data_IF_932202301034
#
_entry.id   IF_932202301034
#
_cell.length_a   1.000
_cell.length_b   1.000
_cell.length_c   1.000
_cell.angle_alpha   90.00
_cell.angle_beta   90.00
_cell.angle_gamma   90.00
#
_symmetry.space_group_name_H-M   'P 1'
#
loop_
_entity.id
_entity.type
_entity.pdbx_description
1 polymer ?
#
# COMPACT_ATOMS: atom_id res chain seq x y z
N UNK A 1 -21.05 12.00 27.09
CA UNK A 1 -19.74 11.29 26.82
C UNK A 1 -19.57 10.00 26.00
N UNK A 2 -19.37 10.26 24.83
CA UNK A 2 -19.72 9.08 23.70
C UNK A 2 -18.00 8.01 23.91
N UNK A 3 -18.20 7.02 24.65
CA UNK A 3 -17.27 6.03 24.90
C UNK A 3 -17.00 5.47 23.35
N UNK A 4 -17.39 5.07 22.38
CA UNK A 4 -17.15 4.97 20.98
C UNK A 4 -17.10 5.79 20.32
N UNK A 5 -15.54 5.33 19.66
CA UNK A 5 -14.96 6.68 18.42
C UNK A 5 -14.62 5.69 17.60
N UNK A 6 -15.59 5.86 16.55
CA UNK A 6 -15.87 5.70 15.05
C UNK A 6 -13.89 6.14 14.90
N UNK A 7 -12.81 5.47 14.72
CA UNK A 7 -11.78 5.81 13.91
C UNK A 7 -11.54 5.61 12.67
N UNK A 8 -11.78 6.36 11.91
CA UNK A 8 -11.79 5.75 10.24
C UNK A 8 -10.73 5.20 10.16
N UNK A 9 -10.84 3.53 9.89
CA UNK A 9 -10.08 2.53 9.56
C UNK A 9 -9.81 2.28 8.35
N UNK A 10 -8.66 2.77 8.04
CA UNK A 10 -7.57 2.92 7.00
C UNK A 10 -8.07 1.60 6.43
N UNK A 11 -8.15 1.08 4.94
CA UNK A 11 -8.34 -0.45 4.42
C UNK A 11 -7.52 -0.19 3.16
N UNK A 12 -7.39 -1.12 2.73
CA UNK A 12 -6.66 -1.60 1.74
C UNK A 12 -7.72 -1.89 0.31
N UNK A 13 -8.32 -0.79 -0.63
CA UNK A 13 -8.47 -0.69 -1.84
C UNK A 13 -8.42 -1.48 -2.45
N UNK A 14 -9.27 -2.67 -2.28
CA UNK A 14 -9.64 -4.44 -2.82
C UNK A 14 -9.83 -4.12 -4.62
N UNK A 15 -10.41 -3.12 -5.03
CA UNK A 15 -11.14 -2.73 -5.97
C UNK A 15 -9.60 -2.18 -7.08
N UNK A 16 -8.80 -1.01 -6.56
CA UNK A 16 -8.29 -0.42 -7.32
C UNK A 16 -6.81 -1.56 -7.51
N UNK A 17 -6.23 -2.55 -5.96
CA UNK A 17 -4.68 -3.33 -6.13
C UNK A 17 -5.88 -4.75 -6.15
N UNK A 18 -5.14 -5.78 -7.39
CA UNK A 18 -5.56 -7.19 -7.21
C UNK A 18 -4.66 -7.75 -7.35
N UNK A 19 -4.70 -9.07 -7.13
CA UNK A 19 -3.32 -10.42 -7.52
C UNK A 19 -3.07 -10.23 -8.71
N UNK A 20 -1.85 -9.95 -8.92
CA UNK A 20 -1.06 -9.72 -10.13
C UNK A 20 -0.42 -8.59 -10.43
N UNK A 21 -1.38 -7.71 -10.14
CA UNK A 21 -0.78 -6.22 -10.23
C UNK A 21 1.00 -5.85 -9.35
N UNK A 22 1.92 -5.35 -9.92
CA UNK A 22 2.88 -5.04 -9.58
C UNK A 22 3.01 -3.99 -8.66
N UNK A 23 3.45 -4.67 -7.75
CA UNK A 23 3.86 -3.34 -6.20
C UNK A 23 5.23 -3.54 -5.75
N UNK A 24 5.54 -2.40 -5.72
CA UNK A 24 7.46 -1.75 -5.07
C UNK A 24 6.93 -1.08 -3.58
N UNK A 25 7.08 -2.08 -2.85
CA UNK A 25 7.38 -1.56 -1.32
C UNK A 25 8.58 -1.67 -1.43
N UNK A 26 8.59 -0.42 -0.32
CA UNK A 26 10.09 -0.20 0.96
C UNK A 26 9.98 0.17 2.34
N UNK A 27 10.14 -0.68 3.00
CA UNK A 27 9.78 -0.77 4.49
C UNK A 27 11.28 0.34 4.54
N UNK A 28 10.39 1.07 5.93
CA UNK A 28 11.57 1.77 6.40
C UNK A 28 12.70 1.86 7.15
N UNK A 29 13.00 0.11 7.37
CA UNK A 29 14.18 -0.65 7.41
C UNK A 29 14.53 -1.09 6.82
N UNK A 30 14.71 -0.99 5.65
CA UNK A 30 15.27 -1.35 4.36
C UNK A 30 15.58 -0.15 3.91
N UNK A 31 17.00 -1.08 3.35
CA UNK A 31 17.98 -0.04 2.26
C UNK A 31 17.74 0.10 1.03
N UNK A 32 16.96 -0.78 0.56
CA UNK A 32 16.09 -0.60 -0.85
C UNK A 32 14.67 -1.60 -1.19
N UNK A 33 13.86 -0.83 -1.54
CA UNK A 33 12.40 -1.09 -1.51
C UNK A 33 12.68 -2.13 -2.72
N UNK A 34 11.55 -2.65 -2.25
CA UNK A 34 11.57 -4.30 -3.41
C UNK A 34 10.52 -4.33 -4.57
N UNK A 35 10.47 -4.87 -5.65
CA UNK A 35 9.44 -4.65 -6.54
C UNK A 35 8.97 -6.35 -6.87
N UNK A 36 7.39 -6.58 -6.43
CA UNK A 36 7.19 -7.93 -6.71
C UNK A 36 5.61 -8.12 -7.10
N UNK A 37 5.15 -8.97 -7.37
CA UNK A 37 3.64 -9.37 -7.95
C UNK A 37 2.62 -9.50 -6.82
N UNK A 38 1.41 -8.74 -6.34
CA UNK A 38 0.83 -9.04 -5.11
C UNK A 38 -0.22 -10.36 -5.53
N UNK A 39 0.17 -11.19 -4.59
CA UNK A 39 -0.50 -12.24 -4.39
C UNK A 39 -1.46 -12.88 -3.89
N UNK A 40 -2.16 -11.95 -2.89
CA UNK A 40 -3.19 -12.04 -1.81
C UNK A 40 -3.33 -10.62 -1.92
N UNK A 41 -4.30 -10.01 -1.29
CA UNK A 41 -4.99 -8.49 -1.38
C UNK A 41 -6.15 -8.99 0.32
N UNK A 42 -5.96 -8.40 0.99
CA UNK A 42 -6.82 -8.34 2.35
C UNK A 42 -6.89 -7.01 2.69
N UNK A 43 -8.38 -6.69 3.22
CA UNK A 43 -8.53 -5.73 3.59
C UNK A 43 -7.44 -4.92 4.89
N UNK A 44 -6.94 -5.84 5.56
CA UNK A 44 -5.80 -5.33 6.23
C UNK A 44 -4.53 -5.51 6.25
N UNK A 45 -4.17 -6.34 4.87
CA UNK A 45 -2.95 -6.64 4.46
C UNK A 45 -2.52 -7.24 2.93
N UNK A 46 -1.65 -6.99 2.59
CA UNK A 46 -1.37 -6.75 0.71
C UNK A 46 0.38 -7.85 1.18
N UNK A 47 0.13 -9.10 0.62
CA UNK A 47 0.93 -10.03 0.62
C UNK A 47 1.56 -9.82 -1.16
N UNK A 48 3.23 -9.64 -1.15
CA UNK A 48 3.86 -9.25 -2.42
C UNK A 48 4.60 -10.44 -2.45
N UNK A 49 4.85 -11.24 -3.54
CA UNK A 49 5.91 -11.81 -3.79
C UNK A 49 7.01 -11.49 -4.76
N UNK A 50 8.58 -11.42 -4.47
CA UNK A 50 9.13 -10.96 -4.98
C UNK A 50 10.59 -11.98 -4.72
N UNK A 51 11.37 -11.80 -5.98
CA UNK A 51 12.74 -12.29 -6.63
C UNK A 51 13.80 -12.12 -5.71
N UNK A 52 14.24 -12.47 -4.84
CA UNK A 52 15.03 -12.24 -4.22
C UNK A 52 17.04 -11.98 -4.80
N UNK A 53 16.62 -12.43 -5.93
CA UNK A 53 18.05 -13.49 -6.71
C UNK A 53 18.84 -14.20 -6.26
N UNK A 54 18.48 -14.29 -5.04
CA UNK A 54 19.70 -15.35 -4.93
C UNK A 54 18.94 -16.78 -5.01
N UNK A 55 19.44 -17.84 -6.17
CA UNK A 55 19.15 -19.07 -6.16
C UNK A 55 17.36 -19.25 -7.07
N UNK A 56 16.87 -20.20 -6.76
CA UNK A 56 15.29 -20.20 -7.54
C UNK A 56 14.17 -19.77 -6.56
N UNK A 57 14.60 -19.22 -5.23
CA UNK A 57 13.81 -18.85 -4.58
C UNK A 57 12.83 -18.03 -4.22
N UNK A 58 11.54 -17.89 -4.29
CA UNK A 58 11.03 -16.70 -4.17
C UNK A 58 10.38 -16.37 -3.03
N UNK A 59 10.60 -15.36 -2.54
CA UNK A 59 9.78 -14.85 -0.99
C UNK A 59 8.80 -14.12 -1.15
N UNK A 60 8.62 -13.75 0.16
CA UNK A 60 6.70 -13.44 0.10
C UNK A 60 7.43 -12.03 1.57
N UNK A 61 6.65 -10.68 0.78
CA UNK A 61 6.87 -10.19 2.38
C UNK A 61 4.82 -9.17 2.67
N UNK A 62 4.68 -8.99 3.49
CA UNK A 62 3.63 -8.92 3.72
C UNK A 62 3.53 -7.42 4.28
N UNK A 63 2.40 -6.50 3.87
CA UNK A 63 2.08 -4.98 4.18
C UNK A 63 1.23 -4.88 5.01
N UNK A 64 1.24 -4.72 5.96
CA UNK A 64 -0.10 -4.77 7.17
C UNK A 64 -0.24 -3.20 6.81
N UNK A 65 -2.11 -3.05 7.10
CA UNK A 65 -2.22 -1.63 6.78
C UNK A 65 -2.15 -0.48 8.20
N UNK A 66 -2.06 -1.46 9.04
CA UNK A 66 -1.67 -0.56 10.50
C UNK A 66 0.07 -0.01 10.25
N UNK A 67 1.03 -0.67 9.89
CA UNK A 67 2.39 -0.28 9.36
C UNK A 67 2.36 0.55 8.15
N UNK A 68 1.52 0.30 6.95
CA UNK A 68 1.25 1.53 5.90
C UNK A 68 0.95 2.66 6.36
N UNK A 69 -0.18 2.71 7.38
CA UNK A 69 -1.18 3.58 8.30
C UNK A 69 0.30 4.84 9.06
N UNK A 70 0.70 4.11 9.50
CA UNK A 70 2.17 4.56 10.26
C UNK A 70 2.82 5.31 9.46
N UNK A 71 2.72 5.00 8.04
CA UNK A 71 3.99 5.79 7.64
C UNK A 71 5.29 4.96 7.22
N UNK A 72 5.23 3.51 8.12
CA UNK A 72 6.56 2.82 8.11
C UNK A 72 6.94 1.78 6.57
N UNK A 73 5.70 1.56 5.45
CA UNK A 73 5.59 1.66 4.04
C UNK A 73 5.57 2.77 2.87
N UNK A 74 6.48 2.82 2.75
CA UNK A 74 6.21 3.37 1.18
C UNK A 74 5.64 2.34 0.17
N UNK A 75 5.00 2.70 -0.63
CA UNK A 75 4.31 1.57 -1.31
C UNK A 75 3.69 2.69 -2.85
N UNK A 76 3.85 2.06 -3.71
CA UNK A 76 3.62 2.54 -5.75
C UNK A 76 3.02 1.07 -6.29
N UNK A 77 1.86 1.20 -6.99
CA UNK A 77 1.59 -0.01 -7.69
C UNK A 77 1.35 0.46 -9.27
N UNK A 78 1.42 -0.55 -9.58
CA UNK A 78 0.41 -0.05 -11.18
C UNK A 78 -0.53 -1.42 -11.73
N UNK A 79 -1.24 -1.42 -12.30
CA UNK A 79 -2.33 -2.45 -13.09
C UNK A 79 -1.99 -2.56 -14.06
N UNK A 80 -0.81 -1.65 -15.02
CA UNK A 80 -0.53 -1.31 -16.53
C UNK A 80 0.97 -1.86 -16.67
N UNK A 81 1.29 -3.04 -16.79
CA UNK A 81 3.18 -2.95 -17.45
C UNK A 81 3.65 -2.09 -18.53
N UNK A 82 2.49 -1.80 -19.24
CA UNK A 82 2.84 -1.24 -20.82
C UNK A 82 3.12 0.46 -20.56
N UNK A 83 2.91 0.75 -19.38
CA UNK A 83 3.47 1.97 -19.50
C UNK A 83 4.81 2.52 -18.15
N UNK A 84 5.71 2.71 -18.86
CA UNK A 84 7.14 2.92 -17.75
C UNK A 84 6.82 4.36 -16.77
N UNK A 85 6.04 4.26 -15.82
CA UNK A 85 5.38 5.30 -14.83
C UNK A 85 4.69 4.85 -13.87
N UNK A 86 5.65 4.43 -12.89
CA UNK A 86 5.15 3.67 -11.38
C UNK A 86 4.56 5.26 -10.49
N UNK A 87 3.59 5.43 -10.79
CA UNK A 87 2.79 7.07 -11.02
C UNK A 87 1.56 6.92 -9.91
N UNK A 88 1.40 5.99 -9.37
CA UNK A 88 0.51 6.24 -8.04
C UNK A 88 1.02 5.93 -6.69
N UNK A 89 2.24 6.98 -6.42
CA UNK A 89 2.24 6.87 -4.71
C UNK A 89 1.23 6.37 -3.95
N UNK A 90 1.01 5.40 -2.80
CA UNK A 90 -0.27 5.51 -1.94
C UNK A 90 -0.25 6.89 -1.23
N UNK A 91 -0.41 7.77 -1.33
CA UNK A 91 -0.97 9.50 -1.05
C UNK A 91 -2.21 9.15 -0.08
N UNK A 92 -1.97 8.08 1.10
CA UNK A 92 -3.10 8.46 2.26
C UNK A 92 -3.44 10.01 2.40
N UNK A 93 -4.93 9.78 2.18
CA UNK A 93 -5.49 11.24 2.28
C UNK A 93 -4.66 11.70 3.82
N UNK A 94 -4.33 13.04 4.08
CA UNK A 94 -4.44 13.82 5.21
C UNK A 94 -5.31 13.52 6.16
N UNK A 95 -4.96 12.66 7.13
CA UNK A 95 -5.91 12.42 8.62
C UNK A 95 -6.02 14.02 8.92
N UNK A 96 -7.27 14.76 8.37
CA UNK A 96 -7.54 16.12 9.11
C UNK A 96 -8.07 15.27 10.46
N UNK A 97 -7.91 16.10 11.83
CA UNK A 97 -8.12 15.41 12.59
C UNK A 97 -9.67 16.46 12.86
N UNK A 98 -9.86 16.74 11.89
CA UNK A 98 -11.57 17.71 11.68
C UNK A 98 -12.27 16.82 10.37
N UNK A 99 -13.13 16.37 10.66
CA UNK A 99 -13.18 15.37 9.02
C UNK A 99 -14.81 16.80 8.59
N UNK A 100 -13.64 17.38 7.54
CA UNK A 100 -14.82 18.16 6.81
C UNK A 100 -13.50 17.90 5.17
N UNK A 101 -14.53 17.42 4.19
CA UNK A 101 -14.01 17.42 2.70
C UNK A 101 -13.31 18.89 2.23
N UNK A 102 -11.96 18.87 2.18
CA UNK A 102 -11.85 20.58 1.67
C UNK A 102 -12.36 20.11 0.31
N UNK A 103 -13.49 21.16 -0.16
CA UNK A 103 -13.84 21.60 -1.55
C UNK A 103 -12.61 22.15 -2.21
N UNK A 104 -12.53 21.58 -3.20
CA UNK A 104 -11.61 22.14 -4.48
C UNK A 104 -11.73 23.42 -5.04
N UNK A 105 -11.77 24.31 -4.63
CA UNK A 105 -12.36 25.80 -5.97
C UNK A 105 -12.48 25.37 -7.12
N UNK A 106 -12.89 26.07 -8.55
CA UNK A 106 -12.65 25.55 -9.68
C UNK A 106 -11.90 26.31 -10.19
#
# INVERSE_FOLDING_TARGET
MALITEKPATFFDTEQIKRGHLLWGKHRTWNEGRSGFVTAVTKDCLTVQYYPGIGNVTNHFMIPISEAADGQWEIRWSYDMSQGSLNRRLMLPPVSPHGFPRQTPP
#
